data_IF_237154850175
#
_entry.id   IF_237154850175
#
_cell.length_a   1.000
_cell.length_b   1.000
_cell.length_c   1.000
_cell.angle_alpha   90.00
_cell.angle_beta   90.00
_cell.angle_gamma   90.00
#
_symmetry.space_group_name_H-M   'P 1'
#
loop_
_entity.id
_entity.type
_entity.pdbx_description
1 polymer ?
#
# COMPACT_ATOMS: atom_id res chain seq x y z
N UNK A 1 13.84 22.96 9.85
CA UNK A 1 13.64 22.17 10.63
C UNK A 1 13.09 20.84 9.43
N UNK A 2 13.69 19.68 9.70
CA UNK A 2 13.58 18.60 8.91
C UNK A 2 12.02 18.11 9.39
N UNK A 3 10.77 17.83 8.77
CA UNK A 3 9.72 16.97 9.00
C UNK A 3 9.91 15.69 9.82
N UNK A 4 9.64 15.67 10.81
CA UNK A 4 9.29 14.42 11.75
C UNK A 4 8.76 13.39 11.10
N UNK A 5 9.68 12.17 11.29
CA UNK A 5 8.94 10.91 10.41
C UNK A 5 8.49 9.86 11.50
N UNK A 6 7.12 9.80 11.49
CA UNK A 6 6.42 9.49 12.23
C UNK A 6 6.24 7.72 11.16
N UNK A 7 6.49 6.48 11.33
CA UNK A 7 5.99 5.62 10.71
C UNK A 7 4.18 5.00 11.21
N UNK A 8 3.10 5.31 10.79
CA UNK A 8 2.02 4.55 11.02
C UNK A 8 1.88 3.28 11.05
N UNK A 9 1.72 2.44 11.94
CA UNK A 9 1.70 1.17 11.75
C UNK A 9 -0.30 0.74 11.07
N UNK A 10 -0.39 0.64 9.62
CA UNK A 10 -1.43 0.44 9.06
C UNK A 10 -2.77 0.00 9.87
N UNK A 11 -3.81 -0.07 9.94
CA UNK A 11 -4.80 -0.38 10.41
C UNK A 11 -5.02 -0.81 11.81
N UNK A 12 -3.66 0.16 12.26
CA UNK A 12 -3.49 -1.00 13.89
C UNK A 12 -4.34 0.42 14.49
N UNK A 13 -4.56 1.26 14.42
CA UNK A 13 -4.74 2.32 15.40
C UNK A 13 -6.32 2.10 16.31
N UNK A 14 -6.97 1.10 16.04
CA UNK A 14 -8.18 0.55 16.81
C UNK A 14 -7.57 0.00 18.00
N UNK A 15 -6.50 -1.16 17.65
CA UNK A 15 -6.21 -2.38 17.89
C UNK A 15 -4.83 -1.36 19.49
N UNK A 16 -4.36 -0.26 19.51
CA UNK A 16 -4.05 0.33 20.66
C UNK A 16 -5.64 0.85 21.60
N UNK A 17 -6.17 1.46 21.11
CA UNK A 17 -7.55 1.85 22.11
C UNK A 17 -8.18 0.73 23.00
N UNK A 18 -8.24 -0.59 22.16
CA UNK A 18 -8.53 -2.35 22.78
C UNK A 18 -7.60 -2.17 23.83
N UNK A 19 -6.18 -2.44 23.56
CA UNK A 19 -5.42 -2.76 24.86
C UNK A 19 -5.27 -2.09 25.65
N UNK A 20 -5.33 -0.61 25.73
CA UNK A 20 -5.55 0.33 26.70
C UNK A 20 -6.95 0.09 27.54
N UNK A 21 -7.95 -0.06 27.25
CA UNK A 21 -9.10 -0.60 27.50
C UNK A 21 -8.65 -2.19 28.34
N UNK A 22 -8.35 -2.75 27.69
CA UNK A 22 -8.09 -4.04 28.21
C UNK A 22 -6.73 -4.04 29.35
N UNK A 23 -6.33 -2.90 29.92
CA UNK A 23 -4.95 -2.81 30.56
C UNK A 23 -6.25 -2.10 31.87
N UNK A 24 -6.70 -0.73 31.41
CA UNK A 24 -7.74 -0.50 32.40
C UNK A 24 -9.29 -1.26 33.08
N UNK A 25 -9.20 -2.37 32.25
CA UNK A 25 -10.37 -3.03 33.30
C UNK A 25 -9.30 -4.09 33.88
N UNK A 26 -7.75 -4.53 33.76
CA UNK A 26 -7.46 -5.49 34.38
C UNK A 26 -6.88 -4.73 35.92
N UNK A 27 -6.78 -3.34 35.59
CA UNK A 27 -6.44 -2.57 36.88
C UNK A 27 -7.46 -2.02 37.82
N UNK A 28 -8.70 -2.62 37.06
CA UNK A 28 -9.93 -1.62 37.83
C UNK A 28 -10.24 -3.20 38.90
N UNK A 29 -10.40 -4.10 37.64
CA UNK A 29 -10.39 -5.80 38.43
C UNK A 29 -9.14 -6.05 39.07
N UNK A 30 -8.11 -5.70 39.43
CA UNK A 30 -7.09 -6.27 40.62
C UNK A 30 -7.03 -4.89 41.57
N UNK A 31 -8.19 -3.99 41.24
CA UNK A 31 -8.10 -2.75 42.43
C UNK A 31 -9.35 -3.41 43.40
N UNK A 32 -10.92 -4.08 42.53
CA UNK A 32 -11.65 -4.24 43.86
C UNK A 32 -11.68 -5.19 44.74
N UNK A 33 -10.65 -6.50 44.75
CA UNK A 33 -10.14 -6.94 46.25
C UNK A 33 -10.10 -5.58 47.33
N UNK A 34 -9.34 -4.48 47.07
CA UNK A 34 -8.76 -3.77 48.48
C UNK A 34 -10.40 -3.03 48.48
N UNK A 35 -11.17 -2.99 48.07
CA UNK A 35 -12.26 -2.24 48.12
C UNK A 35 -13.60 -3.24 48.70
N UNK A 36 -13.81 -4.46 48.77
CA UNK A 36 -14.54 -4.98 48.99
C UNK A 36 -14.66 -6.02 50.37
N UNK A 37 -13.07 -6.24 50.43
CA UNK A 37 -12.72 -7.43 51.56
C UNK A 37 -13.14 -9.06 51.77
N UNK A 38 -14.25 -8.86 50.46
CA UNK A 38 -14.29 -10.60 50.58
C UNK A 38 -13.64 -11.56 49.81
N UNK A 39 -13.17 -13.08 50.62
CA UNK A 39 -12.41 -13.73 49.47
C UNK A 39 -13.06 -14.23 48.72
N UNK A 40 -14.43 -14.45 48.26
CA UNK A 40 -15.16 -14.30 47.16
C UNK A 40 -14.76 -13.54 45.84
N UNK A 41 -14.74 -12.32 46.28
CA UNK A 41 -14.24 -11.27 44.93
C UNK A 41 -12.89 -11.58 44.76
N UNK A 42 -11.93 -11.76 45.46
CA UNK A 42 -10.47 -12.12 45.48
C UNK A 42 -10.40 -13.26 44.26
N UNK A 43 -11.70 -14.83 44.23
CA UNK A 43 -10.82 -15.49 43.59
C UNK A 43 -11.30 -15.79 42.22
N UNK A 44 -12.47 -14.79 42.39
CA UNK A 44 -13.02 -14.29 40.83
C UNK A 44 -12.08 -13.56 39.93
N UNK A 45 -12.07 -12.01 40.39
CA UNK A 45 -11.13 -10.90 40.01
C UNK A 45 -9.94 -11.10 39.58
N UNK A 46 -9.08 -11.92 40.35
CA UNK A 46 -7.72 -12.37 39.93
C UNK A 46 -7.77 -12.86 38.66
N UNK A 47 -8.39 -14.24 38.34
CA UNK A 47 -8.05 -14.67 36.89
C UNK A 47 -8.65 -13.96 35.70
N UNK A 48 -9.21 -13.21 36.42
CA UNK A 48 -10.11 -12.79 34.88
C UNK A 48 -8.93 -11.48 35.02
N UNK A 49 -8.60 -10.66 35.72
CA UNK A 49 -7.54 -9.70 35.40
C UNK A 49 -6.10 -10.19 35.01
N UNK A 50 -5.93 -11.52 35.10
CA UNK A 50 -5.09 -11.94 34.60
C UNK A 50 -5.47 -12.69 33.55
N UNK A 51 -6.07 -12.94 32.59
CA UNK A 51 -6.76 -12.76 31.57
C UNK A 51 -6.59 -11.82 30.79
N UNK A 52 -7.02 -10.90 31.17
CA UNK A 52 -6.90 -8.98 30.51
C UNK A 52 -5.53 -8.87 30.40
N UNK A 53 -4.63 -9.09 31.07
CA UNK A 53 -2.69 -9.09 30.62
C UNK A 53 -2.42 -9.95 30.20
N UNK A 54 -2.69 -11.38 30.14
CA UNK A 54 -2.40 -12.09 28.93
C UNK A 54 -3.21 -11.80 27.77
N UNK A 55 -3.90 -11.31 27.39
CA UNK A 55 -4.55 -11.12 26.11
C UNK A 55 -4.17 -9.39 26.25
N UNK A 56 -3.93 -8.47 26.62
CA UNK A 56 -3.00 -7.22 25.85
C UNK A 56 -1.48 -7.59 25.91
N UNK A 57 -0.91 -8.81 26.32
CA UNK A 57 -0.05 -8.59 26.43
C UNK A 57 0.97 -10.01 25.61
N UNK A 58 0.14 -11.00 25.80
CA UNK A 58 0.47 -12.19 24.79
C UNK A 58 -0.16 -12.36 23.34
N UNK A 59 1.32 -12.34 22.67
CA UNK A 59 1.17 -12.30 21.55
C UNK A 59 2.16 -12.99 20.31
N UNK A 60 2.06 -13.33 19.58
CA UNK A 60 3.30 -14.15 18.67
C UNK A 60 3.63 -13.48 17.40
N UNK A 61 4.30 -13.20 16.91
CA UNK A 61 4.80 -12.46 15.66
C UNK A 61 4.59 -10.79 15.23
N UNK A 62 4.85 -10.35 16.50
CA UNK A 62 4.21 -9.15 16.33
C UNK A 62 2.93 -8.81 16.76
N UNK A 63 2.07 -9.63 16.89
CA UNK A 63 0.68 -9.19 17.01
C UNK A 63 0.21 -9.46 18.82
N UNK A 64 -0.56 -9.07 19.32
CA UNK A 64 -1.28 -9.34 19.97
C UNK A 64 -2.48 -10.07 20.12
N UNK A 65 -2.92 -10.82 20.80
CA UNK A 65 -3.98 -12.48 20.46
C UNK A 65 -5.32 -11.49 20.31
N UNK A 66 -5.62 -10.25 20.52
CA UNK A 66 -7.10 -9.43 19.88
C UNK A 66 -6.71 -8.62 18.70
N UNK A 67 -5.43 -8.45 18.18
CA UNK A 67 -5.32 -7.96 17.19
C UNK A 67 -4.98 -9.12 15.85
N UNK A 68 -4.78 -10.38 16.58
CA UNK A 68 -5.21 -11.75 15.78
C UNK A 68 -6.20 -12.03 15.55
N UNK A 69 -7.47 -11.93 16.12
CA UNK A 69 -8.75 -12.17 16.55
C UNK A 69 -9.97 -11.12 15.43
N UNK A 70 -9.44 -10.01 15.75
CA UNK A 70 -10.05 -9.05 14.70
C UNK A 70 -9.47 -9.23 13.18
N UNK A 71 -8.34 -9.54 13.14
CA UNK A 71 -7.72 -9.83 11.41
C UNK A 71 -8.57 -10.95 11.03
N UNK A 72 -8.62 -11.78 11.64
CA UNK A 72 -8.93 -13.13 11.51
C UNK A 72 -10.99 -12.73 11.00
N UNK A 73 -11.46 -12.36 11.94
CA UNK A 73 -12.65 -11.47 11.82
C UNK A 73 -13.13 -11.16 10.61
N UNK A 74 -12.08 -10.18 10.17
CA UNK A 74 -12.20 -9.52 9.40
C UNK A 74 -11.90 -10.02 7.85
N UNK A 75 -10.87 -11.10 7.70
CA UNK A 75 -10.52 -11.65 7.05
C UNK A 75 -11.67 -13.01 6.49
N UNK A 76 -12.66 -13.57 7.54
CA UNK A 76 -13.73 -13.91 7.52
C UNK A 76 -15.00 -13.32 6.41
N UNK A 77 -15.04 -12.23 7.30
CA UNK A 77 -16.30 -11.60 6.46
C UNK A 77 -15.88 -11.30 5.23
N UNK A 78 -14.27 -10.51 5.00
CA UNK A 78 -14.08 -10.67 3.66
C UNK A 78 -14.35 -11.48 2.55
N UNK A 79 -14.08 -12.83 3.11
CA UNK A 79 -14.08 -14.29 2.02
C UNK A 79 -15.57 -14.21 1.64
N UNK A 80 -16.50 -14.26 2.81
CA UNK A 80 -18.15 -14.19 2.95
C UNK A 80 -18.68 -13.23 1.64
N UNK A 81 -18.29 -11.76 2.05
CA UNK A 81 -18.96 -10.72 1.02
C UNK A 81 -18.01 -10.57 -0.40
N UNK A 82 -16.83 -11.97 -1.10
CA UNK A 82 -16.58 -11.60 -2.24
C UNK A 82 -18.03 -12.09 -3.54
N UNK A 83 -17.90 -11.08 -4.39
CA UNK A 83 -18.90 -11.32 -5.67
C UNK A 83 -17.95 -11.10 -6.73
N UNK A 84 -18.12 -11.77 -7.70
CA UNK A 84 -17.35 -11.85 -8.84
C UNK A 84 -18.02 -10.40 -9.75
N UNK A 85 -16.44 -10.32 -10.02
CA UNK A 85 -16.56 -8.67 -10.37
C UNK A 85 -17.57 -8.81 -11.96
N UNK A 86 -18.49 -7.79 -12.30
CA UNK A 86 -18.71 -7.64 -13.33
C UNK A 86 -17.63 -6.17 -14.48
N UNK A 87 -18.10 -6.10 -15.44
CA UNK A 87 -17.61 -4.88 -16.23
C UNK A 87 -15.86 -5.17 -16.70
N UNK A 88 -14.82 -4.14 -16.93
CA UNK A 88 -13.67 -4.24 -17.27
C UNK A 88 -13.07 -5.52 -17.03
N UNK A 89 -12.54 -6.22 -17.37
CA UNK A 89 -11.23 -7.73 -17.29
C UNK A 89 -10.08 -6.58 -16.36
N UNK A 90 -9.69 -5.66 -16.57
CA UNK A 90 -8.33 -5.47 -15.89
C UNK A 90 -8.85 -5.00 -14.67
N UNK A 91 -10.25 -4.13 -14.45
CA UNK A 91 -10.65 -3.94 -13.26
C UNK A 91 -11.18 -5.10 -12.40
N UNK A 92 -11.32 -6.41 -12.63
CA UNK A 92 -12.17 -7.67 -12.32
C UNK A 92 -11.72 -7.85 -10.72
N UNK A 93 -9.90 -7.91 -10.42
CA UNK A 93 -9.37 -8.23 -9.15
C UNK A 93 -9.97 -7.06 -8.61
N UNK A 94 -10.06 -5.87 -8.78
CA UNK A 94 -10.50 -4.72 -7.60
C UNK A 94 -11.64 -4.89 -7.55
N UNK A 95 -12.81 -4.98 -8.48
CA UNK A 95 -14.31 -4.90 -8.42
C UNK A 95 -14.88 -6.46 -7.72
N UNK A 96 -14.09 -7.00 -7.71
CA UNK A 96 -14.33 -8.06 -7.01
C UNK A 96 -14.25 -8.06 -5.64
N UNK A 97 -13.33 -7.15 -5.12
CA UNK A 97 -12.92 -6.58 -3.84
C UNK A 97 -14.10 -5.81 -3.56
N UNK A 98 -14.23 -4.65 -4.58
CA UNK A 98 -14.64 -3.51 -4.15
C UNK A 98 -15.82 -3.26 -5.02
N UNK A 99 -16.93 -3.77 -4.81
CA UNK A 99 -17.72 -4.26 -6.00
C UNK A 99 -18.62 -1.99 -6.04
N UNK A 100 -18.09 -1.53 -5.43
CA UNK A 100 -18.69 0.00 -5.47
C UNK A 100 -17.43 1.16 -6.64
N UNK A 101 -16.32 0.55 -6.27
CA UNK A 101 -15.78 1.60 -7.53
C UNK A 101 -15.81 1.34 -8.84
N UNK A 102 -15.53 2.81 -9.01
CA UNK A 102 -15.94 3.20 -10.36
C UNK A 102 -14.93 3.96 -10.82
N UNK A 103 -14.53 4.07 -12.48
CA UNK A 103 -13.60 4.68 -13.35
C UNK A 103 -14.80 6.12 -13.67
N UNK A 104 -14.06 7.14 -14.03
CA UNK A 104 -15.14 8.32 -14.68
C UNK A 104 -13.74 8.92 -15.19
N UNK A 105 -14.07 9.62 -16.71
CA UNK A 105 -13.03 10.86 -16.81
C UNK A 105 -13.97 12.12 -16.38
N UNK A 106 -12.74 12.52 -15.90
CA UNK A 106 -13.03 14.27 -15.35
C UNK A 106 -12.31 15.49 -16.35
N UNK A 107 -13.07 16.01 -16.72
CA UNK A 107 -12.10 17.09 -17.82
C UNK A 107 -11.67 18.09 -16.67
N UNK A 108 -10.25 18.97 -17.22
CA UNK A 108 -9.72 19.64 -16.32
C UNK A 108 -9.82 21.40 -16.70
N UNK A 109 -9.98 22.28 -16.68
CA UNK A 109 -10.01 23.78 -17.12
C UNK A 109 -9.86 24.04 -18.56
N UNK A 110 -8.31 23.14 -18.98
CA UNK A 110 -7.61 23.01 -20.27
C UNK A 110 -8.74 21.95 -20.61
N UNK A 111 -9.51 21.33 -20.82
CA UNK A 111 -10.22 20.46 -21.83
C UNK A 111 -9.12 19.14 -21.51
N UNK A 112 -8.12 18.93 -20.94
CA UNK A 112 -7.45 17.43 -20.91
C UNK A 112 -8.22 16.77 -20.10
N UNK A 113 -8.51 15.19 -20.75
CA UNK A 113 -9.87 14.28 -19.74
C UNK A 113 -8.54 13.89 -18.75
N UNK A 114 -9.02 13.77 -17.34
CA UNK A 114 -8.13 13.08 -16.27
C UNK A 114 -8.90 11.89 -15.74
N UNK A 115 -8.73 10.93 -15.57
CA UNK A 115 -9.12 9.12 -15.17
C UNK A 115 -9.22 9.58 -13.94
N UNK A 116 -10.59 9.07 -13.08
CA UNK A 116 -10.43 9.12 -10.96
C UNK A 116 -11.12 7.72 -11.40
N UNK A 117 -10.91 7.39 -10.00
CA UNK A 117 -11.41 6.13 -9.28
C UNK A 117 -12.12 6.43 -8.33
N UNK A 118 -12.98 5.71 -7.73
CA UNK A 118 -13.75 6.13 -5.90
C UNK A 118 -14.77 4.87 -5.98
N UNK A 119 -15.26 4.36 -4.93
CA UNK A 119 -16.30 4.18 -4.52
C UNK A 119 -17.44 4.87 -4.09
N UNK A 120 -17.41 6.20 -4.03
CA UNK A 120 -18.29 6.93 -3.59
C UNK A 120 -18.10 7.52 -1.87
N UNK A 121 -16.84 7.37 -1.79
CA UNK A 121 -16.21 7.68 -0.24
C UNK A 121 -14.81 8.20 -0.68
N UNK A 122 -14.56 8.36 -1.72
CA UNK A 122 -13.49 8.93 -1.77
C UNK A 122 -13.34 8.66 -3.44
N UNK A 123 -12.56 9.83 -3.63
CA UNK A 123 -11.86 10.34 -5.50
C UNK A 123 -9.89 9.81 -5.41
N UNK A 124 -9.60 9.41 -6.21
CA UNK A 124 -8.28 9.16 -6.87
C UNK A 124 -8.28 9.30 -8.08
N UNK A 125 -7.11 10.12 -8.49
CA UNK A 125 -6.43 9.89 -9.71
C UNK A 125 -4.75 9.78 -9.95
N UNK A 126 -4.75 9.14 -11.09
CA UNK A 126 -3.34 8.97 -10.72
C UNK A 126 -2.15 9.56 -11.87
N UNK A 127 -1.47 9.73 -11.21
CA UNK A 127 0.17 10.23 -12.03
C UNK A 127 1.22 9.38 -12.61
N UNK A 128 1.58 9.30 -13.38
CA UNK A 128 2.78 8.73 -14.40
C UNK A 128 3.93 9.26 -13.50
N UNK A 129 4.90 8.78 -13.27
CA UNK A 129 6.43 9.08 -12.83
C UNK A 129 7.34 8.72 -13.57
N UNK A 130 7.71 9.85 -14.76
CA UNK A 130 9.10 9.68 -15.45
C UNK A 130 10.45 9.72 -15.33
N UNK A 131 11.28 9.71 -15.29
CA UNK A 131 13.02 9.76 -15.41
C UNK A 131 12.97 11.06 -16.31
N UNK A 132 13.25 12.28 -15.62
CA UNK A 132 13.82 13.53 -17.27
C UNK A 132 15.00 12.76 -17.70
N UNK A 133 15.18 12.89 -18.75
CA UNK A 133 16.13 11.75 -19.68
C UNK A 133 17.59 12.25 -19.17
N UNK A 134 17.91 11.87 -18.12
CA UNK A 134 19.55 11.39 -17.85
C UNK A 134 20.10 10.52 -18.65
N UNK A 135 21.74 11.26 -18.93
CA UNK A 135 22.59 9.88 -19.81
C UNK A 135 22.44 8.69 -18.94
N UNK A 136 22.05 7.64 -19.94
CA UNK A 136 22.05 6.18 -19.26
C UNK A 136 23.26 5.42 -18.57
N UNK A 137 24.28 6.60 -18.23
CA UNK A 137 25.70 6.20 -17.24
C UNK A 137 25.35 5.91 -15.88
N UNK A 138 24.28 6.72 -15.49
CA UNK A 138 24.53 6.15 -13.54
C UNK A 138 23.22 4.90 -13.46
N UNK A 139 23.36 4.43 -12.47
CA UNK A 139 22.74 3.03 -12.33
C UNK A 139 21.31 3.30 -12.25
N UNK A 140 20.36 3.13 -12.87
CA UNK A 140 19.06 3.41 -12.87
C UNK A 140 18.13 3.26 -11.30
N UNK A 141 19.12 2.25 -11.03
CA UNK A 141 18.40 2.11 -9.34
C UNK A 141 18.51 3.66 -8.50
N UNK A 142 19.31 4.32 -8.82
CA UNK A 142 19.95 5.79 -8.03
C UNK A 142 18.37 6.86 -7.89
N UNK A 143 17.31 6.67 -8.88
CA UNK A 143 16.31 7.96 -9.09
C UNK A 143 15.48 7.54 -7.38
N UNK A 144 15.52 7.82 -6.29
CA UNK A 144 14.86 8.01 -5.31
C UNK A 144 13.12 8.61 -5.57
N UNK A 145 12.22 7.78 -4.92
CA UNK A 145 10.78 8.23 -4.94
C UNK A 145 10.78 9.85 -4.54
N UNK A 146 10.01 10.43 -4.99
CA UNK A 146 9.77 11.76 -5.21
C UNK A 146 9.39 12.40 -3.27
N UNK A 147 9.48 11.31 -2.35
CA UNK A 147 8.92 11.52 -0.98
C UNK A 147 8.65 12.76 -0.45
N UNK A 148 10.03 13.51 -0.40
CA UNK A 148 10.50 14.94 -0.21
C UNK A 148 9.23 15.86 -0.81
N UNK A 149 8.92 15.96 -1.89
CA UNK A 149 8.22 16.63 -2.52
C UNK A 149 6.71 16.64 -2.48
N UNK A 150 6.33 15.22 -2.53
CA UNK A 150 4.99 14.76 -1.76
C UNK A 150 4.65 15.43 -0.52
N UNK A 151 5.66 15.40 0.78
CA UNK A 151 5.75 15.57 1.70
C UNK A 151 5.15 17.19 1.46
N UNK A 152 6.42 17.94 1.20
CA UNK A 152 5.84 19.06 1.38
C UNK A 152 4.74 19.63 0.35
N UNK A 153 3.91 19.07 -0.92
CA UNK A 153 2.63 18.83 -1.06
C UNK A 153 1.67 19.01 -0.03
N UNK A 154 1.83 18.07 0.56
CA UNK A 154 1.18 17.38 1.70
C UNK A 154 0.93 18.50 2.90
N UNK A 155 1.97 19.06 3.37
CA UNK A 155 2.21 20.11 4.09
C UNK A 155 1.28 21.70 3.94
N UNK A 156 0.75 22.21 2.75
CA UNK A 156 0.47 23.25 2.17
C UNK A 156 -0.86 22.95 2.86
N UNK A 157 -1.82 23.54 3.51
CA UNK A 157 -2.87 23.69 4.15
C UNK A 157 -3.91 23.68 3.03
N UNK A 158 -3.96 24.46 2.17
CA UNK A 158 -4.51 24.53 0.55
C UNK A 158 -4.57 23.04 -0.12
N UNK A 159 -3.89 22.37 0.22
CA UNK A 159 -4.38 21.02 -0.68
C UNK A 159 -5.15 20.10 -0.04
N UNK A 160 -6.49 20.19 -0.52
CA UNK A 160 -7.58 18.88 0.01
C UNK A 160 -7.25 17.66 0.22
N UNK A 161 -5.93 16.80 0.71
CA UNK A 161 -6.23 15.89 -0.09
C UNK A 161 -5.81 14.62 1.36
N UNK A 162 -6.29 13.73 1.19
CA UNK A 162 -6.53 12.82 2.95
C UNK A 162 -4.79 12.10 2.82
N UNK A 163 -4.54 11.70 1.31
CA UNK A 163 -2.96 10.38 1.00
C UNK A 163 -2.60 10.72 -0.38
N UNK A 164 -1.28 10.80 -0.42
CA UNK A 164 -0.72 10.69 -1.77
C UNK A 164 0.08 9.71 -1.40
N UNK A 165 -0.15 8.40 -2.17
CA UNK A 165 0.26 7.00 -2.49
C UNK A 165 1.58 7.29 -3.44
N UNK A 166 2.21 6.58 -3.32
CA UNK A 166 3.85 6.53 -4.01
C UNK A 166 4.44 5.27 -4.29
N UNK A 167 4.36 4.99 -5.69
CA UNK A 167 4.57 3.41 -5.76
C UNK A 167 5.23 3.16 -6.69
N UNK A 168 6.47 2.21 -6.68
CA UNK A 168 7.43 1.63 -7.72
C UNK A 168 7.17 0.55 -7.82
N UNK A 169 6.59 0.13 -8.90
CA UNK A 169 6.11 -1.06 -9.40
C UNK A 169 7.95 -1.68 -10.47
N UNK A 170 7.95 -2.88 -10.50
CA UNK A 170 9.60 -3.52 -10.87
C UNK A 170 9.37 -4.89 -11.66
N UNK A 171 10.16 -4.91 -12.52
CA UNK A 171 9.89 -6.27 -13.06
C UNK A 171 11.68 -6.53 -13.13
N UNK A 172 11.41 -7.70 -12.45
CA UNK A 172 13.28 -8.01 -12.34
C UNK A 172 14.07 -8.28 -14.10
N UNK A 173 15.42 -8.20 -13.85
CA UNK A 173 16.25 -8.50 -15.08
C UNK A 173 17.07 -9.63 -14.74
N UNK A 174 17.27 -10.80 -14.94
CA UNK A 174 16.84 -11.23 -16.47
C UNK A 174 15.40 -11.97 -16.04
N UNK A 175 14.25 -11.86 -16.73
CA UNK A 175 12.94 -12.29 -16.37
C UNK A 175 13.01 -13.71 -15.42
N UNK A 176 11.91 -14.07 -14.56
CA UNK A 176 12.48 -15.44 -13.40
C UNK A 176 12.74 -16.78 -14.26
N UNK A 177 11.94 -16.71 -15.77
CA UNK A 177 11.78 -17.97 -16.65
C UNK A 177 12.14 -18.11 -17.19
N UNK A 178 13.70 -17.20 -17.74
CA UNK A 178 14.29 -17.01 -18.32
C UNK A 178 15.44 -17.94 -18.16
N UNK A 179 16.18 -19.52 -18.87
CA UNK A 179 17.08 -20.25 -19.09
C UNK A 179 18.12 -19.17 -18.34
N UNK A 180 18.96 -19.48 -17.18
CA UNK A 180 20.09 -19.01 -16.90
C UNK A 180 21.04 -19.29 -18.03
N UNK A 181 21.21 -19.56 -18.94
CA UNK A 181 22.41 -19.89 -19.69
C UNK A 181 21.95 -18.97 -20.91
N UNK A 182 20.73 -18.29 -21.28
CA UNK A 182 20.36 -17.29 -22.10
C UNK A 182 21.30 -16.55 -21.94
N UNK A 183 21.04 -15.92 -23.61
CA UNK A 183 22.16 -14.68 -23.99
C UNK A 183 21.35 -13.39 -23.19
N UNK A 184 20.28 -13.44 -23.01
CA UNK A 184 19.71 -12.01 -21.94
C UNK A 184 20.19 -12.69 -20.57
N UNK A 185 19.66 -13.26 -19.93
CA UNK A 185 20.63 -13.67 -18.57
C UNK A 185 21.80 -13.04 -18.55
N UNK A 186 22.93 -13.36 -19.62
CA UNK A 186 24.21 -13.11 -19.57
C UNK A 186 24.78 -11.70 -19.61
N UNK A 187 23.85 -11.07 -20.65
CA UNK A 187 23.86 -9.74 -20.66
C UNK A 187 23.63 -8.53 -19.49
N UNK A 188 22.04 -9.38 -18.94
CA UNK A 188 21.96 -8.38 -17.50
C UNK A 188 23.03 -8.53 -16.36
N UNK A 189 23.92 -10.31 -16.72
CA UNK A 189 24.95 -10.10 -15.46
C UNK A 189 25.83 -8.65 -15.98
N UNK A 190 26.03 -8.42 -16.74
CA UNK A 190 27.42 -7.61 -17.16
C UNK A 190 26.70 -5.91 -16.59
N UNK A 191 25.48 -5.58 -16.36
CA UNK A 191 24.98 -4.79 -16.38
C UNK A 191 25.00 -4.03 -14.91
N UNK A 192 24.87 -5.16 -13.88
CA UNK A 192 24.86 -5.40 -12.23
C UNK A 192 23.93 -6.08 -11.75
N UNK A 193 23.64 -6.68 -10.77
CA UNK A 193 22.55 -7.77 -10.50
C UNK A 193 21.55 -7.01 -10.13
N UNK A 194 21.17 -5.59 -9.51
CA UNK A 194 20.42 -5.06 -9.19
C UNK A 194 19.37 -3.54 -9.71
N UNK A 195 19.59 -3.90 -11.22
CA UNK A 195 18.83 -3.00 -11.91
C UNK A 195 17.41 -3.56 -12.64
N UNK A 196 15.96 -3.14 -12.67
CA UNK A 196 14.80 -4.38 -13.13
C UNK A 196 14.89 -3.98 -14.39
N UNK A 197 14.42 -4.87 -15.28
CA UNK A 197 13.62 -4.56 -16.50
C UNK A 197 13.17 -3.53 -17.10
N UNK A 198 12.23 -3.29 -16.09
CA UNK A 198 11.08 -2.37 -16.42
C UNK A 198 10.92 -1.93 -14.52
N UNK A 199 11.29 -0.39 -14.77
CA UNK A 199 10.12 0.09 -13.18
C UNK A 199 9.46 0.77 -14.16
N UNK A 200 7.92 1.00 -13.47
CA UNK A 200 7.12 2.01 -13.30
C UNK A 200 6.76 2.37 -12.29
N UNK A 201 6.64 3.91 -12.30
CA UNK A 201 6.29 4.59 -11.03
C UNK A 201 5.07 5.55 -11.02
N UNK A 202 4.22 5.75 -10.01
CA UNK A 202 3.00 6.38 -9.98
C UNK A 202 2.88 7.07 -8.54
N UNK A 203 2.15 8.18 -8.89
CA UNK A 203 1.69 9.05 -7.46
C UNK A 203 -0.18 9.07 -7.70
N UNK A 204 -0.79 8.12 -6.46
CA UNK A 204 -1.92 8.34 -6.75
C UNK A 204 -2.32 9.14 -5.58
N UNK A 205 -3.43 10.34 -6.12
CA UNK A 205 -3.78 11.71 -4.94
C UNK A 205 -5.11 11.32 -4.76
N UNK A 206 -5.51 10.85 -3.36
CA UNK A 206 -6.93 10.51 -3.14
C UNK A 206 -7.00 11.70 -2.14
N UNK A 207 -8.44 12.19 -2.69
CA UNK A 207 -9.53 12.73 -1.74
C UNK A 207 -10.78 12.15 -0.84
N UNK A 208 -10.41 12.75 -0.13
CA UNK A 208 -11.88 12.09 0.60
C UNK A 208 -13.06 13.32 0.64
N UNK A 209 -13.69 13.23 0.41
CA UNK A 209 -14.82 14.99 0.46
C UNK A 209 -15.58 14.88 1.74
N UNK A 210 -15.89 13.89 2.57
CA UNK A 210 -16.10 13.97 4.21
C UNK A 210 -15.02 15.04 4.34
N UNK A 211 -13.97 14.88 4.62
CA UNK A 211 -12.80 15.16 5.06
C UNK A 211 -12.41 16.41 4.30
N UNK A 212 -12.90 16.64 3.16
CA UNK A 212 -12.17 17.98 2.16
C UNK A 212 -13.68 18.98 2.19
N UNK A 213 -14.89 19.09 3.11
CA UNK A 213 -15.67 19.60 2.70
C UNK A 213 -15.82 21.13 2.42
N UNK A 214 -15.20 22.09 3.40
CA UNK A 214 -14.94 23.22 2.96
C UNK A 214 -14.44 23.41 1.54
N UNK A 215 -13.67 22.59 1.07
CA UNK A 215 -12.75 22.54 -0.02
C UNK A 215 -13.78 22.80 -1.64
N UNK A 216 -14.65 21.19 -1.20
CA UNK A 216 -15.93 20.96 -1.92
C UNK A 216 -16.40 22.06 -2.13
N UNK A 217 -17.21 22.54 -1.18
CA UNK A 217 -18.28 23.82 -0.79
C UNK A 217 -17.49 24.96 -1.64
N UNK A 218 -16.26 25.21 -1.52
CA UNK A 218 -15.86 26.42 -2.56
C UNK A 218 -15.66 26.40 -3.90
N UNK A 219 -15.97 25.15 -4.34
CA UNK A 219 -15.82 24.99 -5.88
C UNK A 219 -17.13 24.38 -6.18
N UNK A 220 -17.94 24.33 -5.75
CA UNK A 220 -19.49 24.68 -5.91
C UNK A 220 -20.21 23.35 -5.39
N UNK A 221 -19.39 22.82 -4.20
CA UNK A 221 -20.46 21.23 -3.95
C UNK A 221 -20.48 19.91 -4.34
N UNK A 222 -21.42 19.49 -3.70
CA UNK A 222 -21.58 17.82 -3.85
C UNK A 222 -20.54 17.32 -4.78
N UNK A 223 -20.69 16.44 -5.95
CA UNK A 223 -19.86 15.63 -6.95
C UNK A 223 -18.92 16.97 -7.42
N UNK A 224 -19.25 17.28 -8.26
CA UNK A 224 -18.98 18.65 -9.10
C UNK A 224 -17.21 19.46 -8.67
N UNK A 225 -17.99 19.49 -7.18
CA UNK A 225 -16.87 20.55 -5.90
C UNK A 225 -16.12 19.45 -5.73
N UNK A 226 -15.98 18.29 -5.39
CA UNK A 226 -15.17 16.99 -5.26
C UNK A 226 -13.81 16.69 -6.24
N UNK A 227 -14.91 16.57 -7.58
CA UNK A 227 -13.95 16.57 -8.89
C UNK A 227 -12.92 17.37 -8.82
N UNK A 228 -13.37 19.12 -8.82
CA UNK A 228 -13.16 19.99 -8.90
C UNK A 228 -11.51 20.47 -7.95
N UNK A 229 -11.90 19.88 -6.42
CA UNK A 229 -10.85 19.79 -5.95
C UNK A 229 -9.49 18.81 -5.86
N UNK A 230 -9.80 17.27 -6.24
CA UNK A 230 -8.88 16.54 -6.95
C UNK A 230 -8.44 17.29 -7.62
N UNK A 231 -8.38 17.68 -9.10
CA UNK A 231 -8.06 18.28 -9.85
C UNK A 231 -7.32 19.22 -9.75
N UNK A 232 -7.43 20.28 -8.42
CA UNK A 232 -6.53 21.15 -8.09
C UNK A 232 -5.48 20.38 -7.38
N UNK A 233 -5.97 19.44 -6.70
CA UNK A 233 -4.64 18.76 -5.63
C UNK A 233 -3.99 18.02 -6.67
N UNK A 234 -4.24 17.49 -7.88
CA UNK A 234 -3.43 16.50 -8.27
C UNK A 234 -2.55 17.31 -9.45
N UNK A 235 -2.91 18.72 -9.89
CA UNK A 235 -1.80 19.40 -10.52
C UNK A 235 -1.28 20.08 -9.65
N UNK A 236 -1.46 20.46 -8.49
CA UNK A 236 -0.28 21.07 -7.56
C UNK A 236 0.90 19.67 -7.14
N UNK A 237 0.37 18.65 -7.25
CA UNK A 237 1.35 17.39 -6.55
C UNK A 237 1.92 17.62 -7.69
N UNK A 238 1.52 17.34 -8.69
CA UNK A 238 2.39 17.06 -10.33
C UNK A 238 3.27 18.03 -9.95
N UNK A 239 2.85 19.29 -10.10
CA UNK A 239 3.60 20.49 -10.28
C UNK A 239 5.19 20.54 -9.09
N UNK A 240 4.92 19.83 -7.78
CA UNK A 240 5.71 19.77 -6.86
C UNK A 240 6.64 19.04 -7.41
N UNK A 241 6.25 17.30 -7.64
CA UNK A 241 7.02 16.40 -8.51
C UNK A 241 8.45 16.83 -9.69
N UNK A 242 7.26 17.73 -10.23
CA UNK A 242 7.99 18.56 -11.57
C UNK A 242 9.40 18.87 -11.13
N UNK A 243 8.84 20.01 -10.15
CA UNK A 243 10.15 20.27 -9.87
C UNK A 243 10.87 20.16 -8.88
N UNK A 244 10.81 18.58 -8.60
CA UNK A 244 11.68 17.53 -8.23
C UNK A 244 12.68 16.53 -8.91
N UNK A 245 12.51 17.27 -10.31
CA UNK A 245 13.34 16.82 -11.57
C UNK A 245 12.91 15.85 -11.83
N UNK A 246 11.26 15.17 -11.89
CA UNK A 246 10.21 13.75 -13.02
C UNK A 246 9.78 14.82 -13.71
N UNK A 247 9.51 13.75 -14.72
CA UNK A 247 8.21 14.08 -15.48
C UNK A 247 7.33 13.62 -15.02
N UNK A 248 5.88 14.23 -15.04
CA UNK A 248 4.72 14.09 -14.49
C UNK A 248 3.52 14.12 -15.11
N UNK A 249 3.29 12.69 -15.73
CA UNK A 249 1.92 12.36 -16.61
C UNK A 249 0.76 12.02 -16.11
N UNK A 250 -0.20 12.82 -15.75
CA UNK A 250 -1.78 13.17 -15.50
C UNK A 250 -2.01 12.01 -15.97
N UNK A 251 -2.69 10.39 -15.73
CA UNK A 251 -3.62 9.54 -16.54
C UNK A 251 -4.94 10.03 -16.82
N UNK A 252 -5.00 9.60 -18.22
CA UNK A 252 -6.43 9.40 -18.52
C UNK A 252 -7.13 8.21 -18.04
N UNK A 253 -8.40 8.18 -18.00
CA UNK A 253 -9.11 6.26 -17.76
C UNK A 253 -8.47 5.66 -17.97
N UNK A 254 -8.39 5.28 -19.72
CA UNK A 254 -7.96 4.34 -20.24
C UNK A 254 -6.60 4.04 -19.77
N UNK A 255 -5.73 4.85 -19.15
CA UNK A 255 -4.28 4.60 -18.76
C UNK A 255 -4.52 4.64 -17.34
N UNK A 256 -5.37 4.87 -16.88
CA UNK A 256 -5.97 4.34 -15.42
C UNK A 256 -6.37 3.25 -15.43
N UNK A 257 -6.63 2.55 -15.83
CA UNK A 257 -7.24 1.19 -15.82
C UNK A 257 -6.11 0.56 -16.27
N UNK A 258 -4.80 0.79 -17.31
CA UNK A 258 -3.85 0.13 -18.05
C UNK A 258 -2.91 -0.24 -16.37
N UNK A 259 -2.89 1.09 -15.67
CA UNK A 259 -1.74 0.98 -14.58
C UNK A 259 -2.24 0.27 -13.51
N UNK A 260 -3.42 0.09 -13.49
CA UNK A 260 -4.41 -0.70 -11.97
C UNK A 260 -4.25 -1.81 -12.50
N UNK A 261 -4.95 -2.27 -13.63
CA UNK A 261 -4.50 -4.19 -14.27
C UNK A 261 -3.04 -4.45 -14.27
N UNK A 262 -2.36 -3.50 -14.43
CA UNK A 262 -0.74 -3.46 -14.74
C UNK A 262 -0.08 -3.85 -12.98
N UNK A 263 -0.55 -3.13 -12.46
CA UNK A 263 -0.30 -3.01 -10.57
C UNK A 263 -1.03 -4.25 -10.12
N UNK A 264 -2.05 -4.85 -10.18
CA UNK A 264 -2.83 -5.72 -9.89
C UNK A 264 -1.81 -7.46 -10.75
N UNK A 265 -1.18 -7.38 -11.92
CA UNK A 265 -0.78 -8.45 -12.70
C UNK A 265 -1.69 -9.00 -13.12
N UNK A 266 -2.62 -8.34 -13.58
CA UNK A 266 -3.56 -9.15 -14.54
C UNK A 266 -2.96 -9.62 -15.96
N UNK A 267 -3.72 -10.58 -15.89
CA UNK A 267 -3.21 -11.58 -17.01
C UNK A 267 -3.63 -11.27 -18.49
N UNK A 268 -2.81 -11.13 -19.47
CA UNK A 268 -3.71 -10.84 -20.48
C UNK A 268 -4.34 -11.56 -21.45
N UNK A 269 -4.54 -12.79 -20.84
CA UNK A 269 -5.14 -13.96 -21.68
C UNK A 269 -6.39 -14.18 -20.88
N UNK A 270 -6.79 -13.05 -19.89
CA UNK A 270 -7.83 -13.35 -18.95
C UNK A 270 -8.59 -11.73 -19.31
N UNK A 271 -7.70 -10.74 -19.86
CA UNK A 271 -8.95 -9.72 -20.85
C UNK A 271 -9.89 -10.49 -21.94
N UNK A 272 -10.26 -11.90 -22.00
CA UNK A 272 -11.25 -12.00 -22.81
C UNK A 272 -12.23 -11.99 -22.25
N UNK A 273 -13.69 -11.49 -22.73
CA UNK A 273 -14.49 -11.16 -22.25
C UNK A 273 -15.82 -12.62 -21.65
N UNK A 274 -15.18 -14.19 -22.00
CA UNK A 274 -16.05 -14.98 -21.39
C UNK A 274 -15.05 -15.55 -20.10
N UNK A 275 -14.06 -15.16 -19.88
CA UNK A 275 -13.31 -15.19 -18.50
C UNK A 275 -14.24 -14.55 -17.62
N UNK A 276 -14.91 -13.69 -17.70
CA UNK A 276 -15.70 -12.83 -16.85
C UNK A 276 -16.54 -13.66 -15.83
N UNK A 277 -17.03 -14.71 -15.53
CA UNK A 277 -18.05 -15.57 -15.41
C UNK A 277 -18.01 -16.00 -14.33
N UNK A 278 -16.20 -16.55 -14.18
CA UNK A 278 -15.68 -17.19 -12.60
C UNK A 278 -14.87 -16.16 -11.91
N UNK A 279 -14.55 -16.55 -10.38
CA UNK A 279 -13.48 -15.87 -9.42
C UNK A 279 -12.48 -15.78 -10.02
N UNK A 280 -11.73 -14.96 -10.09
CA UNK A 280 -10.23 -14.80 -10.34
C UNK A 280 -9.35 -14.48 -9.32
N UNK A 281 -10.02 -13.97 -8.23
CA UNK A 281 -9.51 -13.76 -7.28
C UNK A 281 -9.34 -14.69 -5.86
N UNK A 282 -8.22 -15.25 -4.94
CA UNK A 282 -8.42 -15.59 -4.11
C UNK A 282 -7.08 -15.44 -2.71
N UNK A 283 -7.94 -14.87 -1.52
CA UNK A 283 -7.41 -14.45 -0.38
C UNK A 283 -7.30 -15.70 0.55
N UNK A 284 -6.08 -16.81 1.17
CA UNK A 284 -5.19 -17.42 1.95
C UNK A 284 -4.82 -16.31 3.31
N UNK A 285 -4.19 -17.22 4.24
CA UNK A 285 -3.92 -16.11 5.45
C UNK A 285 -2.69 -15.63 4.84
N UNK A 286 -1.76 -16.16 3.90
CA UNK A 286 -0.55 -16.23 3.48
C UNK A 286 -0.29 -15.18 2.15
N UNK A 287 -1.16 -15.86 1.26
CA UNK A 287 -1.28 -15.30 -0.47
C UNK A 287 -2.10 -14.48 -0.79
N UNK A 288 -2.51 -13.81 -1.29
CA UNK A 288 -3.33 -13.62 -2.31
C UNK A 288 -2.87 -14.20 -4.15
N UNK A 289 -4.34 -14.19 -4.59
CA UNK A 289 -4.22 -14.90 -6.02
C UNK A 289 -4.65 -13.99 -7.00
N UNK A 290 -4.42 -13.92 -8.27
CA UNK A 290 -5.17 -13.17 -9.40
C UNK A 290 -4.79 -14.08 -10.69
N UNK A 291 -5.42 -14.65 -11.07
CA UNK A 291 -4.98 -15.19 -12.80
C UNK A 291 -3.46 -15.94 -13.01
N UNK A 292 -3.42 -16.69 -11.38
CA UNK A 292 -2.02 -17.73 -11.62
C UNK A 292 -0.84 -17.35 -11.08
N UNK A 293 -0.92 -15.70 -10.95
CA UNK A 293 -0.09 -14.87 -10.25
C UNK A 293 -0.26 -15.34 -8.33
N UNK A 294 0.68 -15.55 -7.70
CA UNK A 294 0.59 -15.45 -6.46
C UNK A 294 1.01 -14.19 -5.70
N UNK A 295 0.60 -13.19 -4.66
CA UNK A 295 1.08 -12.64 -4.09
C UNK A 295 1.64 -12.30 -2.68
N UNK A 296 2.57 -11.83 -2.25
CA UNK A 296 2.25 -12.09 -1.15
C UNK A 296 3.17 -10.14 -0.09
N UNK A 297 2.24 -9.67 0.92
CA UNK A 297 2.72 -8.32 0.68
C UNK A 297 3.21 -8.07 2.43
N UNK A 298 4.40 -7.16 2.95
CA UNK A 298 4.60 -6.65 3.51
C UNK A 298 4.82 -5.37 4.22
N UNK A 299 4.44 -5.05 5.44
CA UNK A 299 4.27 -3.85 6.03
C UNK A 299 5.84 -4.04 6.60
N UNK A 300 6.71 -2.53 6.10
CA UNK A 300 7.95 -2.10 6.50
C UNK A 300 7.65 -1.35 8.15
N UNK A 301 7.44 -2.07 9.18
CA UNK A 301 7.38 -2.13 10.40
C UNK A 301 8.39 -0.77 11.00
N UNK A 302 10.00 -1.52 10.90
CA UNK A 302 11.26 -0.49 10.76
C UNK A 302 11.58 -0.22 9.61
N UNK A 303 11.80 1.18 9.13
CA UNK A 303 12.52 1.74 8.34
C UNK A 303 14.03 1.46 7.76
N UNK A 304 14.62 1.17 7.20
CA UNK A 304 16.11 0.87 7.15
C UNK A 304 17.29 1.58 7.18
N UNK A 305 18.21 1.31 8.03
CA UNK A 305 18.93 2.40 8.89
C UNK A 305 19.47 3.13 7.90
N UNK A 306 18.89 4.31 7.27
CA UNK A 306 19.36 5.05 6.49
C UNK A 306 20.46 5.86 6.50
N UNK A 307 21.88 6.02 5.80
CA UNK A 307 22.64 6.74 5.38
C UNK A 307 21.73 7.10 3.95
N UNK A 308 22.96 7.75 3.67
CA UNK A 308 22.92 8.75 2.59
C UNK A 308 23.00 8.03 0.89
N UNK A 309 24.02 7.06 1.90
CA UNK A 309 24.24 5.81 0.64
C UNK A 309 23.76 4.57 0.53
N UNK A 310 22.83 3.96 2.01
CA UNK A 310 21.69 2.63 1.77
C UNK A 310 21.05 2.55 1.92
N UNK A 311 20.26 3.58 1.32
CA UNK A 311 18.85 3.80 1.44
C UNK A 311 18.17 3.32 -0.38
N UNK A 312 18.97 4.16 -1.21
CA UNK A 312 18.47 3.80 -2.49
C UNK A 312 19.15 2.22 -2.93
N UNK A 313 20.07 1.87 -2.36
CA UNK A 313 20.12 0.05 -2.60
C UNK A 313 19.15 -0.46 -1.98
N UNK A 314 18.77 -0.13 -0.89
CA UNK A 314 17.74 -1.13 -0.34
C UNK A 314 16.61 -1.12 -1.26
N UNK A 315 15.36 0.10 -2.29
CA UNK A 315 14.66 -0.49 -2.73
C UNK A 315 15.03 -0.77 -4.14
N UNK A 316 16.26 -0.24 -4.28
CA UNK A 316 16.77 -0.94 -5.70
C UNK A 316 16.81 -2.14 -5.42
N UNK A 317 17.67 -3.07 -4.28
CA UNK A 317 17.25 -4.54 -4.27
C UNK A 317 16.35 -5.19 -3.93
N UNK A 318 15.29 -4.47 -3.45
CA UNK A 318 14.02 -5.40 -3.38
C UNK A 318 13.12 -5.25 -5.42
N UNK A 319 13.42 -3.95 -5.64
CA UNK A 319 12.81 -4.14 -7.35
C UNK A 319 13.52 -4.87 -8.13
N UNK A 320 14.83 -5.47 -7.91
CA UNK A 320 15.66 -7.09 -8.02
C UNK A 320 15.48 -8.40 -7.88
N UNK A 321 14.70 -8.56 -6.72
CA UNK A 321 13.82 -9.60 -6.61
C UNK A 321 13.84 -10.71 -7.45
N UNK A 322 14.33 -12.10 -7.86
CA UNK A 322 13.88 -12.60 -8.49
C UNK A 322 12.13 -13.10 -8.45
N UNK A 323 11.38 -12.64 -8.68
CA UNK A 323 9.96 -12.19 -8.50
C UNK A 323 9.43 -11.93 -10.27
N UNK A 324 8.06 -12.56 -10.59
CA UNK A 324 7.61 -12.04 -11.59
C UNK A 324 7.26 -9.80 -11.32
N UNK A 325 7.36 -9.38 -10.22
CA UNK A 325 7.22 -8.07 -9.93
C UNK A 325 7.28 -8.24 -8.54
N UNK A 326 8.26 -6.94 -8.55
CA UNK A 326 7.22 -6.45 -6.97
C UNK A 326 7.43 -4.90 -6.97
N UNK A 327 6.70 -4.56 -6.28
CA UNK A 327 5.58 -3.48 -5.72
C UNK A 327 6.39 -2.89 -4.51
N UNK A 328 6.90 -1.50 -4.44
CA UNK A 328 6.54 -0.97 -3.09
C UNK A 328 6.20 0.36 -3.08
N UNK A 329 5.39 0.70 -2.23
CA UNK A 329 4.34 1.89 -2.46
C UNK A 329 5.00 2.08 -0.51
N UNK A 330 4.97 4.24 -0.81
CA UNK A 330 4.93 4.64 0.18
C UNK A 330 3.30 5.42 0.29
N UNK A 331 2.62 5.51 1.53
CA UNK A 331 1.68 6.26 1.80
C UNK A 331 2.03 7.27 2.18
N UNK A 332 1.81 8.56 1.87
CA UNK A 332 2.00 9.80 2.85
C UNK A 332 0.59 10.65 3.46
N UNK A 333 0.98 10.69 4.40
CA UNK A 333 -0.85 11.48 4.92
C UNK A 333 -0.45 12.40 5.55
N UNK A 334 -1.37 13.59 5.75
CA UNK A 334 -1.19 14.74 6.79
C UNK A 334 -1.30 13.94 8.54
N UNK A 335 -0.37 13.96 9.14
CA UNK A 335 -0.12 13.50 10.71
C UNK A 335 -0.93 14.52 11.42
N UNK A 336 -0.10 14.43 12.76
CA UNK A 336 -0.32 15.47 14.24
C UNK A 336 0.16 16.61 13.96
N UNK A 337 -0.24 17.79 13.83
CA UNK A 337 0.39 19.01 13.71
C UNK A 337 0.88 19.04 12.37
N UNK A 338 2.49 19.84 12.36
CA UNK A 338 2.79 19.97 10.80
C UNK A 338 3.68 18.77 10.26
N UNK A 339 3.43 17.34 10.84
CA UNK A 339 4.44 16.27 10.66
C UNK A 339 3.75 15.68 9.95
N UNK A 340 4.61 14.78 8.07
CA UNK A 340 3.51 13.84 7.53
C UNK A 340 3.95 12.50 8.22
N UNK A 341 2.74 11.87 7.64
CA UNK A 341 2.88 10.15 8.79
C UNK A 341 2.70 9.26 7.32
N UNK A 342 3.61 8.55 7.14
CA UNK A 342 4.02 7.45 6.40
C UNK A 342 3.75 6.00 6.68
N UNK A 343 3.63 5.50 5.52
CA UNK A 343 3.41 3.94 5.76
C UNK A 343 4.11 3.69 4.41
N UNK A 344 4.78 2.38 4.76
CA UNK A 344 5.73 1.85 3.69
C UNK A 344 5.55 0.08 3.22
N UNK A 345 5.23 -0.55 2.25
CA UNK A 345 4.50 -1.86 1.76
C UNK A 345 5.44 -2.27 0.57
N UNK A 346 5.46 -3.48 0.98
CA UNK A 346 6.52 -4.32 -0.06
C UNK A 346 5.50 -5.42 -0.60
N UNK A 347 5.12 -5.53 -1.89
CA UNK A 347 4.12 -6.45 -2.48
C UNK A 347 5.77 -7.41 -3.16
N UNK A 348 5.01 -8.62 -2.61
CA UNK A 348 6.06 -9.52 -3.83
C UNK A 348 5.11 -10.54 -5.09
N UNK A 349 5.32 -10.46 -6.32
CA UNK A 349 4.12 -11.18 -6.93
C UNK A 349 4.97 -12.72 -7.60
N UNK A 350 4.43 -13.42 -7.89
CA UNK A 350 5.49 -14.67 -8.09
C UNK A 350 4.23 -15.63 -8.87
N UNK A 351 5.20 -16.15 -9.80
CA UNK A 351 4.00 -17.63 -10.63
C UNK A 351 3.96 -18.97 -10.15
N UNK A 352 4.05 -19.02 -8.67
CA UNK A 352 4.18 -20.12 -8.01
C UNK A 352 4.43 -19.65 -6.60
N UNK A 353 3.77 -20.68 -5.90
CA UNK A 353 3.74 -20.03 -4.26
C UNK A 353 5.30 -20.59 -3.84
N UNK A 354 6.41 -21.31 -4.08
CA UNK A 354 7.47 -22.01 -4.34
C UNK A 354 8.44 -20.70 -4.58
N UNK A 355 8.06 -20.01 -5.28
CA UNK A 355 8.86 -19.24 -6.28
C UNK A 355 8.42 -17.98 -4.84
N UNK A 356 7.30 -17.69 -4.33
CA UNK A 356 6.88 -16.89 -3.62
C UNK A 356 7.77 -16.91 -2.18
N UNK A 357 7.86 -18.24 -1.85
CA UNK A 357 8.68 -18.22 -0.44
C UNK A 357 10.29 -18.12 -0.50
N UNK A 358 10.58 -18.33 -1.80
CA UNK A 358 11.94 -17.78 -2.33
C UNK A 358 12.08 -16.48 -1.97
N UNK A 359 11.56 -15.92 -3.03
CA UNK A 359 11.74 -14.48 -3.03
C UNK A 359 11.04 -13.76 -1.52
N UNK A 360 10.20 -14.37 -0.82
CA UNK A 360 10.08 -13.90 0.56
C UNK A 360 11.41 -13.92 1.40
N UNK A 361 12.08 -15.14 1.39
CA UNK A 361 13.14 -15.12 2.30
C UNK A 361 14.39 -14.05 1.89
N UNK A 362 14.38 -13.94 0.67
CA UNK A 362 15.15 -13.03 0.14
C UNK A 362 14.96 -11.58 0.59
N UNK A 363 14.22 -11.36 0.51
CA UNK A 363 13.41 -9.70 0.76
C UNK A 363 13.68 -9.88 2.40
N UNK A 364 13.53 -10.97 2.98
CA UNK A 364 13.37 -10.83 4.75
C UNK A 364 14.86 -10.86 4.91
N UNK A 365 15.80 -11.73 3.78
CA UNK A 365 17.27 -11.43 4.21
C UNK A 365 18.13 -10.02 3.85
N UNK A 366 17.23 -9.72 2.73
CA UNK A 366 18.02 -8.62 2.35
C UNK A 366 17.67 -7.02 3.66
N UNK A 367 16.46 -6.92 4.23
CA UNK A 367 15.95 -6.31 4.91
C UNK A 367 16.65 -6.30 6.17
N UNK A 368 16.89 -7.67 6.40
CA UNK A 368 17.70 -8.06 7.90
C UNK A 368 19.25 -7.30 7.58
N UNK A 369 20.02 -7.16 6.84
CA UNK A 369 20.97 -6.49 6.18
C UNK A 369 21.02 -4.84 6.12
N UNK A 370 19.68 -4.54 5.70
CA UNK A 370 19.42 -2.95 5.73
C UNK A 370 19.21 -2.33 6.89
N UNK A 371 19.05 -3.15 8.40
CA UNK A 371 18.64 -3.10 9.75
C UNK A 371 16.99 -2.92 9.44
N UNK A 372 16.12 -3.01 8.63
CA UNK A 372 14.85 -2.92 8.06
C UNK A 372 13.89 -4.15 8.87
N UNK A 373 12.69 -3.42 9.83
CA UNK A 373 11.87 -4.25 10.29
C UNK A 373 10.78 -5.37 8.63
N UNK A 374 10.37 -5.96 8.60
CA UNK A 374 9.34 -6.36 7.67
C UNK A 374 8.90 -7.32 8.66
N UNK A 375 7.41 -7.12 8.35
CA UNK A 375 6.07 -7.58 8.89
C UNK A 375 5.24 -7.95 7.72
N UNK A 376 5.37 -9.53 7.41
CA UNK A 376 3.96 -9.81 6.48
C UNK A 376 2.49 -9.82 7.12
N UNK A 377 2.13 -9.49 5.96
CA UNK A 377 -0.31 -9.29 6.07
C UNK A 377 -0.35 -10.67 6.54
N UNK A 378 -0.24 -11.25 7.01
CA UNK A 378 -1.10 -12.53 7.48
C UNK A 378 -2.16 -12.40 8.08
N UNK A 379 -3.76 -13.04 6.60
CA UNK A 379 -4.80 -12.46 7.07
C UNK A 379 -5.10 -11.21 6.25
N UNK A 380 -4.08 -10.71 6.20
CA UNK A 380 -4.53 -8.98 5.40
C UNK A 380 -3.63 -8.71 4.05
N UNK A 381 -4.19 -9.72 3.02
CA UNK A 381 -3.11 -9.78 1.89
C UNK A 381 -4.10 -8.87 0.90
N UNK A 382 -5.22 -9.13 1.19
CA UNK A 382 -6.06 -8.34 0.51
C UNK A 382 -5.95 -6.82 0.85
N UNK A 383 -6.25 -6.42 1.88
CA UNK A 383 -5.45 -4.85 2.02
C UNK A 383 -4.28 -4.32 1.68
N UNK A 384 -3.26 -5.36 2.01
CA UNK A 384 -1.84 -5.37 1.34
C UNK A 384 -2.17 -5.36 -0.21
N UNK A 385 -2.80 -5.60 -1.05
CA UNK A 385 -2.68 -5.56 -2.40
C UNK A 385 -3.52 -4.14 -2.58
N UNK A 386 -4.01 -4.03 -2.18
CA UNK A 386 -5.09 -2.20 -1.97
C UNK A 386 -3.61 -0.89 -1.21
N UNK A 387 -2.82 -1.55 -0.22
CA UNK A 387 -2.23 -0.85 -0.41
C UNK A 387 -1.13 -0.82 -1.14
N UNK A 388 -1.05 -1.39 -1.91
CA UNK A 388 0.37 -1.30 -3.27
C UNK A 388 -0.03 -1.71 -4.46
N UNK A 389 -1.25 -1.08 -4.66
CA UNK A 389 -1.80 -0.34 -6.32
C UNK A 389 -2.23 0.66 -5.99
N UNK A 390 -2.50 2.05 -7.36
CA UNK A 390 -2.53 3.07 -7.09
C UNK A 390 -3.77 3.97 -7.27
N UNK A 391 -4.34 3.49 -5.71
CA UNK A 391 -5.86 3.78 -5.17
C UNK A 391 -5.53 5.28 -4.16
N UNK A 392 -4.75 5.34 -3.56
CA UNK A 392 -4.23 6.16 -2.47
C UNK A 392 -4.10 5.93 -1.46
N UNK A 393 -3.76 4.21 -0.88
CA UNK A 393 -3.64 3.94 0.00
C UNK A 393 -4.17 4.13 1.39
N UNK A 394 -4.32 3.24 2.04
CA UNK A 394 -5.03 3.07 3.66
C UNK A 394 -3.97 2.40 4.88
#
# INVERSE_FOLDING_TARGET
>A
MSPGFHPRPGRIGSVALIRLILLEAAAALAATPFLVHKPVVIAGTGPVALLCVIGAIGGSRGRWLGASQLVHSDFKERQEQRRPATGESALAPLRETFPALRTATVSTRGGEPVGVIGDGTFLTAVIQLDSRGEPLREPRAAHPLPVGAVAAALSDTQVPVSSVQLISHSRPAPAPHLPRQSLSARSYQGIGADVPAQRTTWAAVRLDPEAAQGAVEARGGGQIGAQRALLTAVQRVASQIEGAGFEATILSEPELITALGTACMVSQVAQNPSAAAHRRTEETKRYWRCDGSWHTTYWLDKPPTLSARTSPDFFAAVGSLPALATSVSVNLSKGTGDAVAFSCFVRIAAGSENQLNESSKQLEARAGQAGAGLTRLDGEQLPGLVATVPLGGE
#
